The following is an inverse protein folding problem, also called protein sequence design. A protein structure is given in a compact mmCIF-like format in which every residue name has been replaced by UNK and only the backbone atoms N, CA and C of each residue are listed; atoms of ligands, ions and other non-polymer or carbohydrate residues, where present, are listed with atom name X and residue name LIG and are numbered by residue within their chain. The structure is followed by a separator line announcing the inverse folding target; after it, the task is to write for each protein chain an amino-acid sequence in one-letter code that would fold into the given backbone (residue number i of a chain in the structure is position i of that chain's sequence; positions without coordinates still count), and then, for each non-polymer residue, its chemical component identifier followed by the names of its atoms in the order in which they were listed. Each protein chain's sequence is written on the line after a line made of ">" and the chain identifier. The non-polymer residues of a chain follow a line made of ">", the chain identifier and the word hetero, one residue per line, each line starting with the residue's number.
data_IF_870439099588
#
_entry.id   IF_870439099588
#
_cell.length_a   1.000
_cell.length_b   1.000
_cell.length_c   1.000
_cell.angle_alpha   90.00
_cell.angle_beta   90.00
_cell.angle_gamma   90.00
#
_symmetry.space_group_name_H-M   'P 1'
#
loop_
_entity.id
_entity.type
_entity.pdbx_description
1 polymer ?
#
# COMPACT_ATOMS: atom_id res chain seq x y z
N UNK A 1 -5.17 -3.49 14.81
CA UNK A 1 -4.29 -2.80 14.76
C UNK A 1 -2.91 -2.70 15.32
N UNK A 2 -2.83 -1.79 16.41
CA UNK A 2 -1.67 -1.66 17.14
C UNK A 2 -1.02 -2.95 17.48
N UNK A 3 -1.68 -3.40 18.39
CA UNK A 3 -1.43 -5.14 18.66
C UNK A 3 -0.30 -5.64 17.75
N UNK A 4 -1.41 -5.68 16.57
CA UNK A 4 -1.16 -6.76 15.57
C UNK A 4 0.65 -6.17 14.89
N UNK A 5 0.61 -4.77 14.67
CA UNK A 5 1.87 -3.61 14.47
C UNK A 5 3.10 -4.43 15.56
N UNK A 6 2.94 -4.15 17.08
CA UNK A 6 3.64 -4.42 17.72
C UNK A 6 4.07 -5.56 18.01
N UNK A 7 3.09 -6.74 17.77
CA UNK A 7 3.86 -8.60 17.41
C UNK A 7 4.52 -8.42 16.33
N UNK A 8 4.27 -7.71 15.25
CA UNK A 8 5.26 -7.94 13.90
C UNK A 8 6.99 -7.40 13.98
N UNK A 9 6.56 -6.29 14.99
CA UNK A 9 8.11 -6.10 15.31
C UNK A 9 8.72 -6.58 16.26
N UNK A 10 7.77 -7.37 17.22
CA UNK A 10 8.62 -8.49 18.52
C UNK A 10 8.88 -9.58 17.26
N UNK A 11 8.22 -10.20 16.10
CA UNK A 11 8.78 -11.32 15.96
C UNK A 11 9.91 -10.96 14.59
N UNK A 12 9.53 -10.26 13.93
CA UNK A 12 11.27 -9.34 13.31
C UNK A 12 12.47 -9.76 14.41
N UNK A 13 12.23 -8.72 15.48
CA UNK A 13 13.57 -8.87 16.31
C UNK A 13 13.88 -10.75 16.93
N UNK A 14 13.12 -11.34 17.10
CA UNK A 14 13.11 -12.40 17.66
C UNK A 14 13.56 -13.61 16.50
N UNK A 15 13.11 -13.03 15.08
CA UNK A 15 14.29 -13.80 14.17
C UNK A 15 15.84 -13.27 13.98
N UNK A 16 15.98 -12.02 14.58
CA UNK A 16 17.37 -11.50 13.89
C UNK A 16 17.21 -10.78 12.82
N UNK A 17 16.00 -10.28 12.65
CA UNK A 17 15.24 -9.78 11.22
C UNK A 17 15.29 -7.96 11.98
N UNK A 18 16.36 -7.09 11.54
CA UNK A 18 16.57 -5.90 11.84
C UNK A 18 16.85 -5.04 10.99
N UNK A 19 15.61 -4.22 10.72
CA UNK A 19 15.85 -3.32 9.20
C UNK A 19 16.36 -2.10 9.46
N UNK A 20 17.37 -2.04 8.78
CA UNK A 20 18.23 -0.52 8.14
C UNK A 20 17.37 0.74 7.75
N UNK A 21 16.71 0.31 7.00
CA UNK A 21 15.50 1.34 6.57
C UNK A 21 14.12 1.16 6.10
N UNK A 22 13.49 1.62 6.39
CA UNK A 22 12.07 1.76 6.63
C UNK A 22 11.60 2.98 4.91
N UNK A 23 10.59 2.04 4.48
CA UNK A 23 9.86 2.72 3.21
C UNK A 23 8.27 2.55 3.33
N UNK A 24 7.85 3.33 3.74
CA UNK A 24 6.01 3.53 3.81
C UNK A 24 5.27 4.58 3.26
N UNK A 25 4.40 4.70 3.18
CA UNK A 25 3.13 5.78 2.38
C UNK A 25 3.33 6.60 3.61
N UNK A 26 2.26 7.66 2.80
CA UNK A 26 1.88 9.38 3.39
C UNK A 26 0.76 8.72 4.14
N UNK A 27 -0.08 7.93 4.06
CA UNK A 27 -0.65 7.57 5.08
C UNK A 27 -0.84 7.24 6.86
N UNK A 28 -1.19 8.07 7.28
CA UNK A 28 -0.94 7.37 9.24
C UNK A 28 -1.22 6.44 9.35
N UNK A 29 -2.29 5.00 9.10
CA UNK A 29 -2.45 4.65 9.89
C UNK A 29 -1.43 3.18 9.10
N UNK A 30 -0.37 3.72 7.98
CA UNK A 30 1.08 2.82 7.73
C UNK A 30 2.45 3.15 8.34
N UNK A 31 2.12 4.44 8.52
CA UNK A 31 3.16 5.37 9.34
C UNK A 31 3.42 4.69 10.41
N UNK A 32 1.88 4.88 11.18
CA UNK A 32 1.87 4.17 12.67
C UNK A 32 2.37 2.59 12.96
N UNK A 33 1.47 2.06 11.79
CA UNK A 33 2.28 0.99 12.41
C UNK A 33 3.91 0.63 11.76
N UNK A 34 4.52 1.28 11.23
CA UNK A 34 5.82 1.15 10.90
C UNK A 34 6.09 1.54 12.53
N UNK A 35 6.13 2.61 12.78
CA UNK A 35 6.15 3.14 13.95
C UNK A 35 6.48 2.42 15.25
N UNK A 36 5.25 1.62 15.60
CA UNK A 36 4.81 0.57 16.45
C UNK A 36 5.41 -0.69 16.71
N UNK A 37 5.87 -1.34 14.69
CA UNK A 37 6.98 -2.14 15.02
C UNK A 37 8.73 -1.86 15.09
N UNK A 38 8.73 -1.01 14.45
CA UNK A 38 10.07 -0.59 14.76
C UNK A 38 10.56 -0.42 16.05
N UNK A 39 9.36 0.17 16.94
CA UNK A 39 9.57 0.33 18.70
C UNK A 39 10.07 -0.85 19.35
N UNK A 40 9.04 -1.83 18.77
CA UNK A 40 9.23 -2.95 19.49
C UNK A 40 10.20 -3.76 19.12
N UNK A 41 10.84 -3.59 17.62
CA UNK A 41 12.71 -4.16 17.51
C UNK A 41 13.50 -3.03 18.05
N UNK A 42 13.28 -2.16 18.59
CA UNK A 42 14.47 -0.96 18.57
C UNK A 42 15.28 -0.61 17.64
N UNK A 43 14.22 -0.20 16.68
CA UNK A 43 14.64 0.12 15.58
C UNK A 43 13.91 1.82 14.71
N UNK A 44 13.48 2.35 16.06
CA UNK A 44 12.98 3.70 15.87
C UNK A 44 13.99 4.59 14.91
N UNK A 45 15.12 4.41 15.29
CA UNK A 45 15.78 5.45 14.74
C UNK A 45 16.87 5.47 13.31
N UNK A 46 16.36 4.13 12.66
CA UNK A 46 16.67 4.16 11.25
C UNK A 46 16.03 5.36 10.17
N UNK A 47 16.86 5.48 9.45
CA UNK A 47 16.21 5.94 7.85
C UNK A 47 14.86 5.69 7.90
N UNK A 48 13.90 6.85 7.42
CA UNK A 48 12.39 6.50 6.74
C UNK A 48 12.38 7.42 5.27
N UNK A 49 11.85 6.34 4.19
CA UNK A 49 11.29 7.44 3.25
C UNK A 49 10.01 7.18 3.04
N UNK A 50 9.09 7.91 2.48
CA UNK A 50 7.83 8.25 2.76
C UNK A 50 7.45 8.50 1.12
N UNK A 51 6.78 8.33 0.48
CA UNK A 51 6.27 8.00 -0.66
C UNK A 51 4.73 7.89 -0.91
N UNK A 52 3.99 8.89 -1.96
CA UNK A 52 2.55 8.72 -2.39
C UNK A 52 2.76 6.88 -3.40
N UNK A 53 3.46 6.47 -3.96
CA UNK A 53 3.62 5.60 -4.66
C UNK A 53 3.29 4.22 -4.13
N UNK A 54 3.12 4.14 -2.59
CA UNK A 54 2.86 2.91 -1.54
C UNK A 54 1.87 3.35 -1.05
N UNK A 55 1.07 4.45 -0.90
CA UNK A 55 0.13 4.73 -0.49
C UNK A 55 -1.43 3.18 -0.58
N UNK A 56 -2.13 3.04 -0.21
CA UNK A 56 -3.53 1.99 -0.40
C UNK A 56 -3.80 2.69 -2.23
N UNK A 57 -4.77 1.57 -2.62
CA UNK A 57 -5.56 1.85 -3.61
C UNK A 57 -6.41 2.63 -3.65
N UNK A 58 -6.96 3.85 -4.78
CA UNK A 58 -8.02 5.26 -4.78
C UNK A 58 -8.62 4.21 -5.18
N UNK A 59 -10.04 4.70 -4.48
CA UNK A 59 -11.58 4.04 -4.91
C UNK A 59 -12.46 4.66 -5.42
N UNK A 60 -11.52 5.98 -6.36
CA UNK A 60 -12.28 6.92 -7.12
C UNK A 60 -13.36 7.18 -6.42
N UNK A 61 -15.09 7.36 -6.92
CA UNK A 61 -16.28 7.59 -6.85
C UNK A 61 -16.52 6.51 -5.58
N UNK A 62 -16.08 5.43 -5.03
CA UNK A 62 -16.60 4.80 -4.46
C UNK A 62 -15.85 5.16 -3.16
N UNK A 63 -15.23 6.27 -2.97
CA UNK A 63 -14.24 6.31 -2.03
C UNK A 63 -15.24 6.84 -1.21
N UNK A 64 -15.26 6.61 0.63
CA UNK A 64 -16.14 6.75 1.51
C UNK A 64 -17.73 6.36 1.20
N UNK A 65 -17.90 5.74 0.23
CA UNK A 65 -19.19 4.53 0.53
C UNK A 65 -18.96 3.39 1.02
N UNK A 66 -19.79 2.50 1.78
CA UNK A 66 -20.07 1.50 2.68
C UNK A 66 -20.37 0.57 1.29
N UNK A 67 -19.93 -0.82 1.56
CA UNK A 67 -20.19 -1.99 0.54
C UNK A 67 -21.61 -1.91 0.03
N UNK A 68 -22.67 -1.80 1.26
CA UNK A 68 -24.24 -1.88 1.11
C UNK A 68 -24.49 -0.29 0.01
N UNK A 69 -24.11 0.76 0.38
CA UNK A 69 -24.20 1.49 -0.63
C UNK A 69 -23.95 1.27 -2.11
N UNK A 70 -23.07 0.88 -2.29
CA UNK A 70 -21.55 0.65 -3.62
C UNK A 70 -22.42 -0.84 -4.30
N UNK A 71 -23.11 -1.80 -3.51
CA UNK A 71 -24.11 -3.06 -4.27
C UNK A 71 -25.87 -2.28 -4.77
N UNK A 72 -26.28 -1.56 -3.79
CA UNK A 72 -27.15 -0.78 -4.08
C UNK A 72 -27.72 0.14 -5.08
N UNK A 73 -25.91 0.79 -5.13
CA UNK A 73 -26.38 1.76 -6.56
C UNK A 73 -26.00 1.24 -7.86
N UNK A 74 -24.94 0.21 -8.05
CA UNK A 74 -24.37 -0.11 -9.05
C UNK A 74 -24.33 -1.14 -9.25
N UNK A 75 -24.84 -2.24 -8.24
CA UNK A 75 -25.52 -3.80 -8.54
C UNK A 75 -24.52 -4.81 -8.41
N UNK A 76 -24.25 -5.65 -7.79
CA UNK A 76 -23.65 -6.73 -7.44
C UNK A 76 -22.86 -7.21 -8.34
N UNK A 77 -22.96 -7.09 -9.68
CA UNK A 77 -22.10 -7.67 -11.24
C UNK A 77 -20.95 -6.49 -10.94
N UNK A 78 -21.07 -5.07 -11.12
CA UNK A 78 -20.57 -4.32 -11.44
C UNK A 78 -19.29 -3.87 -10.41
N UNK A 79 -20.35 -4.43 -8.96
CA UNK A 79 -19.44 -4.18 -7.34
C UNK A 79 -18.13 -5.07 -7.77
N UNK A 80 -18.91 -6.21 -8.05
CA UNK A 80 -17.21 -7.11 -8.04
C UNK A 80 -16.28 -6.94 -8.94
N UNK A 81 -16.94 -6.54 -10.46
CA UNK A 81 -15.81 -6.36 -11.27
C UNK A 81 -14.94 -5.05 -10.79
N UNK A 82 -15.40 -4.42 -10.12
CA UNK A 82 -14.32 -3.09 -9.76
C UNK A 82 -13.66 -3.80 -8.26
N UNK A 83 -14.34 -5.03 -7.78
CA UNK A 83 -13.04 -5.17 -6.30
C UNK A 83 -12.26 -6.05 -6.61
N UNK A 84 -12.63 -6.77 -8.06
CA UNK A 84 -11.96 -8.36 -8.41
C UNK A 84 -11.03 -8.13 -9.59
N UNK A 85 -11.26 -7.43 -10.62
CA UNK A 85 -10.59 -7.45 -11.95
C UNK A 85 -9.46 -6.46 -11.26
N UNK A 86 -8.48 -7.25 -12.13
CA UNK A 86 -6.77 -6.28 -12.17
C UNK A 86 -7.00 -4.79 -12.82
N UNK A 87 -7.62 -4.50 -13.83
CA UNK A 87 -7.27 -3.56 -14.77
C UNK A 87 -8.30 -2.66 -15.35
N UNK A 88 -9.91 -2.96 -14.37
CA UNK A 88 -11.00 -2.43 -14.11
C UNK A 88 -10.85 -1.09 -12.85
N UNK A 89 -10.77 0.04 -13.22
CA UNK A 89 -11.06 1.09 -11.95
C UNK A 89 -12.47 1.39 -11.92
N UNK A 90 -12.96 1.60 -10.64
CA UNK A 90 -14.25 2.34 -10.02
C UNK A 90 -14.21 4.00 -11.44
N UNK A 91 -15.20 4.46 -11.55
CA UNK A 91 -15.93 6.15 -11.81
C UNK A 91 -14.41 6.73 -11.13
N UNK A 92 -14.12 7.69 -11.89
CA UNK A 92 -13.04 8.72 -10.91
C UNK A 92 -14.26 9.78 -10.41
N UNK A 93 -13.46 9.90 -9.02
CA UNK A 93 -13.85 10.91 -8.34
C UNK A 93 -13.85 12.58 -8.72
N UNK A 94 -14.64 13.02 -8.33
CA UNK A 94 -14.35 14.80 -8.83
C UNK A 94 -13.76 15.66 -7.66
N UNK A 95 -12.87 16.12 -8.45
CA UNK A 95 -11.98 17.49 -7.93
C UNK A 95 -12.29 17.98 -6.57
N UNK A 96 -13.95 18.36 -6.80
CA UNK A 96 -14.63 19.19 -5.78
C UNK A 96 -14.90 18.29 -4.26
N UNK A 97 -15.16 16.90 -4.57
CA UNK A 97 -15.47 16.17 -3.49
C UNK A 97 -14.57 16.06 -2.15
N UNK A 98 -14.87 16.22 -1.16
CA UNK A 98 -14.42 16.23 0.06
C UNK A 98 -13.18 14.82 0.28
N UNK A 99 -13.66 13.57 -0.51
CA UNK A 99 -12.73 12.69 -0.43
C UNK A 99 -11.17 12.82 -1.74
N UNK A 100 -11.27 14.08 -2.46
CA UNK A 100 -10.11 14.58 -2.99
C UNK A 100 -8.77 14.85 -2.55
N UNK A 101 -8.17 13.95 -3.71
CA UNK A 101 -6.45 14.64 -2.76
C UNK A 101 -6.16 15.31 -4.02
N UNK A 102 -6.50 16.32 -4.46
CA UNK A 102 -5.93 17.45 -5.18
C UNK A 102 -5.34 18.25 -4.46
N UNK A 103 -6.24 18.82 -4.18
CA UNK A 103 -5.65 20.04 -2.80
C UNK A 103 -5.28 19.91 -1.67
N UNK A 104 -5.16 18.37 -1.01
CA UNK A 104 -3.99 17.70 0.02
C UNK A 104 -2.87 18.46 0.08
N UNK A 105 -2.29 18.78 1.06
CA UNK A 105 -0.93 19.12 1.28
C UNK A 105 -0.32 18.05 1.59
N UNK A 106 -0.78 16.97 1.67
CA UNK A 106 0.59 15.98 1.32
C UNK A 106 0.92 15.49 0.20
N UNK A 107 0.45 15.70 -1.04
CA UNK A 107 0.47 15.28 -2.43
C UNK A 107 0.96 16.65 -2.68
N UNK A 108 1.16 17.89 -2.41
CA UNK A 108 1.82 19.01 -2.80
C UNK A 108 3.56 18.79 -3.24
N UNK A 109 3.64 18.86 -4.23
CA UNK A 109 5.39 18.71 -5.62
C UNK A 109 5.20 17.62 -5.23
N UNK A 110 4.43 16.49 -5.60
CA UNK A 110 4.91 15.77 -5.81
C UNK A 110 4.88 14.78 -7.67
N UNK A 111 5.92 13.80 -7.40
CA UNK A 111 6.06 13.59 -8.87
C UNK A 111 5.19 12.84 -9.56
N UNK A 112 4.37 13.36 -9.90
CA UNK A 112 3.09 12.65 -10.73
C UNK A 112 1.51 13.50 -10.37
N UNK A 113 0.85 13.06 -11.49
CA UNK A 113 -0.62 13.13 -10.81
C UNK A 113 -1.20 12.28 -10.19
N UNK A 114 -1.75 13.06 -8.78
CA UNK A 114 -2.60 13.07 -8.12
C UNK A 114 -3.57 11.77 -8.50
N UNK A 115 -4.11 10.75 -7.74
CA UNK A 115 -4.83 9.73 -9.31
C UNK A 115 -6.29 10.30 -8.33
N UNK A 116 -7.19 9.90 -9.30
CA UNK A 116 -8.63 10.18 -9.07
C UNK A 116 -9.37 8.89 -9.00
N UNK A 117 -8.97 7.79 -9.04
CA UNK A 117 -9.21 6.45 -9.11
C UNK A 117 -8.23 5.54 -10.06
N UNK A 118 -8.15 4.08 -9.37
CA UNK A 118 -7.33 3.32 -9.86
C UNK A 118 -7.95 1.56 -9.22
N UNK A 119 -7.78 0.85 -10.63
CA UNK A 119 -7.64 -0.34 -10.73
C UNK A 119 -6.31 -1.23 -9.83
N UNK A 120 -6.11 -2.20 -9.43
CA UNK A 120 -4.44 -3.09 -9.20
C UNK A 120 -3.63 -2.54 -9.76
N UNK A 121 -3.99 -2.77 -11.54
CA UNK A 121 -3.02 -2.72 -12.49
C UNK A 121 -2.47 -1.45 -11.81
N UNK A 122 -2.87 -0.04 -12.28
CA UNK A 122 -2.96 1.01 -12.34
C UNK A 122 -2.07 1.50 -10.57
N UNK A 123 -2.39 0.94 -9.31
CA UNK A 123 -1.46 0.62 -8.01
C UNK A 123 0.18 0.46 -8.52
N UNK A 124 0.17 -0.71 -9.51
CA UNK A 124 1.38 -1.47 -9.57
C UNK A 124 2.13 0.05 -10.62
N UNK A 125 1.56 0.35 -11.50
CA UNK A 125 2.57 1.34 -12.46
C UNK A 125 2.88 2.44 -11.82
N UNK A 126 2.06 2.72 -10.87
CA UNK A 126 2.84 3.92 -9.82
C UNK A 126 3.98 3.82 -8.96
N UNK A 127 3.72 2.33 -8.62
CA UNK A 127 4.33 2.07 -7.80
C UNK A 127 6.04 1.61 -8.24
N UNK A 128 6.47 1.12 -9.00
CA UNK A 128 7.37 0.18 -9.96
C UNK A 128 8.29 1.39 -10.22
N UNK A 129 8.24 2.49 -10.41
CA UNK A 129 8.97 3.29 -10.68
C UNK A 129 10.21 3.32 -9.01
N UNK A 130 9.12 3.41 -7.92
CA UNK A 130 9.79 3.43 -6.70
C UNK A 130 10.58 2.44 -6.13
N UNK A 131 9.86 1.25 -6.74
CA UNK A 131 10.51 0.12 -6.51
C UNK A 131 11.94 0.00 -7.14
N UNK A 132 12.25 0.25 -8.09
CA UNK A 132 13.38 0.44 -8.87
C UNK A 132 14.26 1.72 -8.53
N UNK A 133 13.89 2.77 -8.07
CA UNK A 133 14.99 3.41 -7.75
C UNK A 133 15.23 3.70 -6.35
N UNK A 134 14.18 2.96 -5.74
CA UNK A 134 14.44 3.37 -3.98
C UNK A 134 14.99 1.63 -3.55
N UNK A 135 13.66 1.17 -3.58
CA UNK A 135 13.51 -0.36 -2.65
C UNK A 135 14.43 -1.34 -3.37
N UNK A 136 14.61 -1.72 -4.26
CA UNK A 136 15.61 -2.18 -4.76
C UNK A 136 16.83 -1.61 -5.17
N UNK A 137 17.22 -0.20 -4.66
CA UNK A 137 18.29 0.10 -4.55
C UNK A 137 18.98 -0.15 -3.40
N UNK A 138 18.24 -0.07 -2.67
CA UNK A 138 18.76 -0.51 -1.08
C UNK A 138 18.73 -1.79 -0.65
N UNK A 139 18.25 -2.48 -1.53
CA UNK A 139 18.16 -4.35 -1.25
C UNK A 139 19.28 -4.58 -1.99
N UNK A 140 19.93 -3.76 -3.21
CA UNK A 140 21.25 -4.05 -3.65
C UNK A 140 22.60 -3.60 -2.71
N UNK A 141 22.52 -2.75 -2.29
CA UNK A 141 23.35 -1.75 -1.70
C UNK A 141 23.55 -2.84 -0.02
N UNK A 142 22.94 -4.18 -0.48
CA UNK A 142 23.13 -4.74 1.25
C UNK A 142 21.93 -4.71 2.35
N UNK A 143 21.22 -3.71 2.35
CA UNK A 143 20.59 -3.20 3.46
C UNK A 143 19.06 -4.10 3.58
N UNK A 144 19.07 -4.07 5.07
CA UNK A 144 17.70 -5.42 5.45
C UNK A 144 16.45 -3.95 5.59
N UNK A 145 15.74 -4.15 4.70
CA UNK A 145 14.42 -3.18 4.29
C UNK A 145 13.23 -3.23 4.86
N UNK A 146 12.51 -2.59 5.39
CA UNK A 146 11.09 -3.03 5.93
C UNK A 146 10.45 -1.92 4.92
N UNK A 147 8.66 -2.16 4.48
CA UNK A 147 7.88 -2.26 3.40
C UNK A 147 7.01 -2.22 4.58
N UNK A 148 6.01 -1.25 4.94
CA UNK A 148 5.28 -1.10 5.78
C UNK A 148 4.03 -0.24 4.77
N UNK A 149 2.61 -1.08 4.50
CA UNK A 149 2.49 -0.31 3.12
C UNK A 149 0.62 -0.79 3.91
N UNK A 150 0.06 -1.15 2.35
CA UNK A 150 -1.64 -0.95 2.29
C UNK A 150 -1.78 -2.69 1.58
N UNK A 151 -2.92 -3.00 1.98
CA UNK A 151 -3.30 -4.16 1.09
C UNK A 151 -2.74 -4.40 -0.15
N UNK A 152 -3.49 -3.46 -1.05
CA UNK A 152 -3.23 -3.45 -2.65
C UNK A 152 -2.25 -3.09 -3.10
N UNK A 153 -1.38 -2.12 -2.33
CA UNK A 153 0.20 -2.21 -2.82
C UNK A 153 0.91 -3.04 -2.56
N UNK A 154 1.03 -3.55 -1.44
CA UNK A 154 1.26 -4.42 -1.15
C UNK A 154 1.49 -6.05 -1.58
N UNK A 155 -0.08 -6.44 -2.15
CA UNK A 155 -0.45 -7.10 -3.30
C UNK A 155 0.76 -7.07 -4.71
N UNK A 156 0.54 -5.69 -5.02
CA UNK A 156 1.23 -5.01 -5.97
C UNK A 156 2.53 -5.41 -6.04
N UNK A 157 3.06 -5.31 -4.92
CA UNK A 157 4.55 -6.09 -4.67
C UNK A 157 5.18 -7.11 -4.73
N UNK A 158 4.31 -8.25 -4.21
CA UNK A 158 4.03 -9.68 -4.40
C UNK A 158 3.99 -9.96 -5.44
N UNK A 159 3.39 -9.53 -6.26
CA UNK A 159 2.68 -9.87 -7.24
C UNK A 159 4.01 -9.91 -8.38
N UNK A 160 4.57 -8.86 -8.18
CA UNK A 160 6.37 -8.59 -9.02
C UNK A 160 7.33 -9.59 -8.40
N UNK A 161 7.44 -9.73 -6.99
CA UNK A 161 8.07 -10.72 -6.69
C UNK A 161 8.09 -12.20 -6.76
N UNK A 162 6.82 -12.37 -6.61
CA UNK A 162 7.08 -13.71 -6.80
C UNK A 162 6.32 -14.28 -8.22
N UNK A 163 6.26 -13.40 -9.17
CA UNK A 163 5.57 -13.72 -10.34
C UNK A 163 4.04 -13.95 -10.93
N UNK A 164 3.52 -13.95 -10.12
CA UNK A 164 1.93 -14.00 -9.74
C UNK A 164 1.26 -13.27 -11.28
N UNK A 165 -0.01 -14.16 -11.72
CA UNK A 165 -0.70 -13.76 -13.25
C UNK A 165 -0.96 -12.41 -12.58
N UNK A 166 -1.84 -11.95 -13.91
CA UNK A 166 -3.26 -11.34 -13.69
C UNK A 166 -4.14 -12.39 -13.03
N UNK A 167 -4.67 -12.94 -13.47
CA UNK A 167 -5.91 -13.98 -12.86
C UNK A 167 -5.72 -14.51 -11.63
N UNK A 168 -4.36 -15.14 -11.14
CA UNK A 168 -4.16 -15.07 -9.60
C UNK A 168 -4.24 -14.33 -9.00
N UNK A 169 -4.12 -12.95 -8.72
CA UNK A 169 -3.89 -12.31 -8.20
C UNK A 169 -4.48 -11.22 -7.46
N UNK A 170 -6.22 -11.70 -7.49
CA UNK A 170 -7.26 -11.61 -7.34
C UNK A 170 -7.67 -12.47 -5.93
N UNK A 171 -6.90 -13.72 -6.27
CA UNK A 171 -7.05 -14.72 -4.83
C UNK A 171 -6.07 -14.63 -3.59
N UNK A 172 -5.41 -13.50 -3.63
CA UNK A 172 -4.62 -13.26 -3.06
C UNK A 172 -4.98 -12.31 -1.93
N UNK A 173 -4.44 -12.74 -0.66
CA UNK A 173 -4.31 -11.86 0.17
C UNK A 173 -3.33 -12.00 1.40
N UNK A 174 -3.50 -10.58 1.52
CA UNK A 174 -1.79 -10.49 2.72
C UNK A 174 -2.72 -10.06 4.45
N UNK A 175 -2.26 -11.04 5.05
CA UNK A 175 -2.46 -10.87 6.34
C UNK A 175 -2.19 -9.75 7.13
N UNK A 176 -2.77 -9.25 7.98
CA UNK A 176 -2.06 -7.97 9.09
C UNK A 176 -1.31 -8.42 10.09
N UNK A 177 -0.44 -7.93 10.42
CA UNK A 177 0.53 -7.88 11.83
C UNK A 177 1.61 -9.04 11.59
N UNK A 178 1.76 -9.78 10.18
CA UNK A 178 2.32 -10.87 9.76
C UNK A 178 3.59 -10.27 8.94
N UNK A 179 4.60 -10.38 9.09
CA UNK A 179 5.75 -9.89 8.14
C UNK A 179 6.08 -11.20 7.48
N UNK A 180 6.12 -11.34 5.89
CA UNK A 180 6.29 -11.51 4.47
C UNK A 180 7.89 -11.14 5.05
N UNK A 181 8.80 -12.22 4.36
CA UNK A 181 10.54 -12.12 4.54
C UNK A 181 10.56 -12.78 3.09
N UNK A 182 11.34 -11.89 2.45
CA UNK A 182 11.90 -11.95 1.14
C UNK A 182 13.49 -12.03 1.18
#
# INVERSE_FOLDING_TARGET
>A
GQAEARRGGELMAAQGILPDVLHTSLLSRAIQTANIALDAADRLWIPVKRTWRLNERHYGALQGKDKAQTLEEFGPEQFMLWRRSFDVPPPPLDDDSEFSQVHDPRYAGIDGDVPRTESLKLVIDRMMPYWESDIAADLRAGKTVLVTAHGNSLRGLVKHLDGISDADIAELNIPTGIPLVY
#
